data_IF_443562667085
#
_entry.id   IF_443562667085
#
_cell.length_a   1.000
_cell.length_b   1.000
_cell.length_c   1.000
_cell.angle_alpha   90.00
_cell.angle_beta   90.00
_cell.angle_gamma   90.00
#
_symmetry.space_group_name_H-M   'P 1'
#
loop_
_entity.id
_entity.type
_entity.pdbx_description
1 polymer ?
#
# COMPACT_ATOMS: atom_id res chain seq x y z
N UNK A 1 17.46 -1.69 -1.33
CA UNK A 1 19.08 -2.80 -1.24
C UNK A 1 18.93 -3.70 -2.23
N UNK A 2 19.77 -3.21 -3.11
CA UNK A 2 20.76 -4.42 -4.37
C UNK A 2 20.80 -5.69 -3.92
N UNK A 3 19.94 -6.49 -4.44
CA UNK A 3 20.41 -8.05 -3.48
C UNK A 3 21.37 -8.65 -4.72
N UNK A 4 22.71 -9.22 -4.49
CA UNK A 4 23.18 -9.87 -5.39
C UNK A 4 22.59 -10.94 -5.52
N UNK A 5 21.76 -11.29 -6.40
CA UNK A 5 21.16 -13.00 -7.31
C UNK A 5 22.51 -13.78 -7.66
N UNK A 6 22.10 -15.17 -7.39
CA UNK A 6 22.84 -15.77 -7.82
C UNK A 6 22.76 -15.97 -9.54
N UNK A 7 23.83 -16.68 -10.44
CA UNK A 7 23.34 -16.60 -12.03
C UNK A 7 22.62 -18.25 -11.97
N UNK A 8 21.97 -18.59 -10.85
CA UNK A 8 20.96 -19.58 -11.08
C UNK A 8 19.49 -19.23 -10.31
N UNK A 9 18.62 -18.76 -10.80
CA UNK A 9 17.37 -18.86 -10.53
C UNK A 9 16.26 -20.20 -10.60
N UNK A 10 15.93 -20.91 -9.63
CA UNK A 10 15.28 -21.33 -9.63
C UNK A 10 13.52 -20.87 -9.49
N UNK A 11 12.40 -20.75 -10.79
CA UNK A 11 10.96 -20.73 -10.26
C UNK A 11 10.29 -21.87 -10.20
N UNK A 12 9.47 -21.64 -9.65
CA UNK A 12 8.71 -22.92 -8.83
C UNK A 12 7.18 -22.35 -8.90
N UNK A 13 6.18 -22.57 -9.58
CA UNK A 13 4.67 -22.47 -9.57
C UNK A 13 3.84 -23.11 -8.48
N UNK A 14 3.08 -23.01 -7.62
CA UNK A 14 2.34 -23.65 -6.06
C UNK A 14 1.01 -24.14 -7.29
N UNK A 15 0.87 -25.10 -6.62
CA UNK A 15 -1.27 -25.26 -7.33
C UNK A 15 -1.96 -24.75 -5.70
N UNK A 16 -3.30 -24.79 -6.77
CA UNK A 16 -3.95 -23.89 -5.43
C UNK A 16 -4.19 -24.55 -3.88
N UNK A 17 -4.25 -26.27 -4.14
CA UNK A 17 -4.32 -26.69 -2.85
C UNK A 17 -2.93 -27.44 -3.18
N UNK A 18 -1.57 -27.04 -2.50
CA UNK A 18 -0.21 -28.27 -3.30
C UNK A 18 -0.80 -29.43 -2.23
N UNK A 19 -1.38 -30.49 -2.96
CA UNK A 19 -1.58 -31.25 -2.60
C UNK A 19 -0.25 -32.50 -1.78
N UNK A 20 -0.83 -32.63 -0.37
CA UNK A 20 0.42 -33.52 0.37
C UNK A 20 1.92 -33.02 -0.06
N UNK A 21 2.44 -31.99 0.40
CA UNK A 21 3.75 -31.86 1.21
C UNK A 21 5.11 -32.37 0.28
N UNK A 22 4.90 -32.97 -0.42
CA UNK A 22 6.12 -34.64 -1.28
C UNK A 22 6.39 -33.63 -2.57
N UNK A 23 5.70 -32.44 -2.79
CA UNK A 23 5.95 -31.54 -3.56
C UNK A 23 7.22 -30.77 -3.35
N UNK A 24 6.68 -29.54 -2.14
CA UNK A 24 7.83 -28.79 -1.08
C UNK A 24 8.62 -29.62 -0.66
N UNK A 25 8.63 -30.94 -0.16
CA UNK A 25 9.58 -31.92 0.08
C UNK A 25 10.64 -32.46 -1.07
N UNK A 26 10.06 -32.77 -2.16
CA UNK A 26 10.41 -33.28 -3.34
C UNK A 26 11.90 -32.45 -3.57
N UNK A 27 11.05 -30.74 -4.19
CA UNK A 27 11.73 -29.59 -3.91
C UNK A 27 12.61 -29.17 -3.31
N UNK A 28 12.42 -29.26 -2.04
CA UNK A 28 13.31 -29.25 -0.74
C UNK A 28 14.46 -30.22 -1.19
N UNK A 29 14.01 -31.51 -1.58
CA UNK A 29 15.18 -32.57 -1.61
C UNK A 29 15.87 -32.39 -2.79
N UNK A 30 15.77 -31.63 -4.34
CA UNK A 30 16.36 -31.22 -5.31
C UNK A 30 17.21 -30.55 -4.94
N UNK A 31 16.60 -28.88 -4.49
CA UNK A 31 17.77 -27.80 -4.15
C UNK A 31 18.57 -28.52 -3.16
N UNK A 32 18.18 -29.57 -2.28
CA UNK A 32 19.28 -30.03 -1.24
C UNK A 32 20.53 -31.14 -1.38
N UNK A 33 20.29 -32.20 -2.45
CA UNK A 33 20.91 -33.03 -3.31
C UNK A 33 21.74 -32.61 -4.85
N UNK A 34 21.27 -31.90 -5.07
CA UNK A 34 21.78 -32.20 -7.03
C UNK A 34 21.92 -30.45 -7.46
N UNK A 35 21.88 -29.35 -6.99
CA UNK A 35 21.78 -28.21 -7.44
C UNK A 35 22.60 -27.17 -7.39
N UNK A 36 23.09 -26.49 -8.07
CA UNK A 36 24.18 -25.28 -8.34
C UNK A 36 23.83 -24.61 -7.23
N UNK A 37 24.42 -23.25 -6.31
CA UNK A 37 23.86 -22.60 -5.31
C UNK A 37 22.93 -21.53 -6.17
N UNK A 38 22.01 -21.75 -5.98
CA UNK A 38 20.59 -21.40 -6.75
C UNK A 38 19.53 -20.47 -5.69
N UNK A 39 19.34 -19.72 -6.51
CA UNK A 39 18.20 -18.50 -6.09
C UNK A 39 16.87 -19.03 -6.28
N UNK A 40 15.78 -19.12 -4.99
CA UNK A 40 14.42 -20.03 -5.85
C UNK A 40 13.29 -18.22 -5.19
N UNK A 41 12.33 -18.29 -6.55
CA UNK A 41 11.75 -17.32 -7.01
C UNK A 41 10.22 -18.93 -6.61
N UNK A 42 8.94 -18.51 -5.70
CA UNK A 42 8.25 -19.27 -5.64
C UNK A 42 6.64 -18.47 -5.84
N UNK A 43 6.50 -18.92 -7.27
CA UNK A 43 4.87 -17.99 -7.46
C UNK A 43 3.53 -18.82 -6.93
N UNK A 44 3.18 -18.01 -5.26
CA UNK A 44 1.83 -18.57 -4.81
C UNK A 44 0.29 -17.83 -5.35
N UNK A 45 0.63 -17.86 -6.86
CA UNK A 45 -0.56 -16.90 -7.45
C UNK A 45 -1.92 -17.95 -7.54
N UNK A 46 -1.65 -19.01 -7.74
CA UNK A 46 -3.00 -19.87 -7.53
C UNK A 46 -3.59 -20.48 -6.40
N UNK A 47 -2.40 -20.28 -4.91
CA UNK A 47 -2.63 -20.72 -3.59
C UNK A 47 -3.82 -19.32 -3.05
N UNK A 48 -4.74 -19.76 -2.53
CA UNK A 48 -5.62 -18.95 -2.20
C UNK A 48 -5.75 -18.74 -0.26
N UNK A 49 -5.63 -20.30 0.18
CA UNK A 49 -5.56 -20.29 1.38
C UNK A 49 -4.49 -21.30 2.02
N UNK A 50 -3.27 -20.40 2.12
CA UNK A 50 -2.30 -21.69 2.45
C UNK A 50 -2.75 -22.36 4.02
N UNK A 51 -2.08 -23.47 4.32
CA UNK A 51 -2.49 -24.22 5.38
C UNK A 51 -1.29 -23.69 6.01
N UNK A 52 -1.46 -23.91 7.62
CA UNK A 52 -0.50 -24.40 8.46
C UNK A 52 0.61 -25.52 7.84
N UNK A 53 0.01 -25.89 7.55
CA UNK A 53 1.41 -27.26 6.79
C UNK A 53 1.89 -26.58 5.40
N UNK A 54 1.24 -25.76 4.91
CA UNK A 54 2.08 -25.37 3.70
C UNK A 54 2.73 -23.53 4.58
N UNK A 55 2.68 -23.33 4.78
CA UNK A 55 3.42 -22.34 5.60
C UNK A 55 4.89 -22.80 6.32
N UNK A 56 4.14 -24.18 7.19
CA UNK A 56 5.79 -24.46 8.15
C UNK A 56 6.40 -24.88 6.57
N UNK A 57 6.31 -25.51 5.97
CA UNK A 57 6.97 -26.22 4.74
C UNK A 57 7.77 -25.08 4.14
N UNK A 58 7.26 -23.87 3.47
CA UNK A 58 7.55 -22.85 3.12
C UNK A 58 8.36 -22.26 3.76
N UNK A 59 8.28 -22.00 5.22
CA UNK A 59 9.42 -21.71 6.47
C UNK A 59 10.74 -22.68 6.23
N UNK A 60 10.49 -23.94 6.15
CA UNK A 60 11.78 -24.83 5.82
C UNK A 60 12.59 -24.82 4.86
N UNK A 61 11.72 -24.31 4.02
CA UNK A 61 12.08 -24.20 2.63
C UNK A 61 13.49 -23.06 2.53
N UNK A 62 12.81 -22.00 2.83
CA UNK A 62 13.37 -21.15 2.65
C UNK A 62 14.78 -20.54 4.17
N UNK A 63 14.66 -21.19 5.06
CA UNK A 63 15.82 -22.08 5.97
C UNK A 63 16.77 -22.90 5.43
N UNK A 64 16.64 -23.92 4.99
CA UNK A 64 17.44 -24.60 3.66
C UNK A 64 18.15 -24.10 2.90
N UNK A 65 17.70 -22.82 2.26
CA UNK A 65 18.00 -22.00 1.62
C UNK A 65 18.82 -20.66 1.91
N UNK A 66 18.36 -20.55 3.21
CA UNK A 66 19.17 -19.35 3.79
C UNK A 66 20.81 -20.43 4.22
N UNK A 67 20.35 -21.42 4.78
CA UNK A 67 21.74 -22.05 5.44
C UNK A 67 22.98 -22.23 4.08
N UNK A 68 22.32 -22.42 3.04
CA UNK A 68 23.20 -22.50 2.01
C UNK A 68 23.48 -21.09 1.12
N UNK A 69 23.05 -19.80 1.69
CA UNK A 69 23.19 -18.79 1.41
C UNK A 69 22.41 -18.39 -0.03
N UNK A 70 21.74 -19.14 -0.64
CA UNK A 70 20.96 -18.77 -1.63
C UNK A 70 19.71 -17.86 -0.82
N UNK A 71 19.05 -17.40 -1.32
CA UNK A 71 17.81 -16.31 -0.97
C UNK A 71 16.40 -17.26 -1.67
N UNK A 72 15.50 -16.87 -0.67
CA UNK A 72 13.72 -17.68 -1.30
C UNK A 72 13.04 -16.44 -1.57
N UNK A 73 12.26 -16.26 -2.49
CA UNK A 73 11.60 -14.93 -2.55
C UNK A 73 9.88 -15.67 -3.18
N UNK A 74 9.30 -14.84 -2.42
CA UNK A 74 7.53 -14.96 -2.97
C UNK A 74 6.89 -13.88 -3.78
N UNK A 75 6.30 -15.10 -4.99
CA UNK A 75 5.64 -13.66 -6.21
C UNK A 75 4.35 -13.66 -5.97
N UNK A 76 3.59 -13.10 -6.82
CA UNK A 76 2.14 -13.65 -7.22
C UNK A 76 1.19 -13.74 -6.13
N UNK A 77 1.58 -13.20 -4.82
CA UNK A 77 0.78 -13.37 -3.97
C UNK A 77 -0.53 -12.92 -4.03
N UNK A 78 -1.86 -13.29 -4.21
CA UNK A 78 -2.82 -13.19 -4.45
C UNK A 78 -3.63 -12.73 -2.55
N UNK A 79 -4.66 -11.68 -2.73
CA UNK A 79 -4.94 -10.87 -1.70
C UNK A 79 -5.11 -11.47 -0.35
N UNK A 80 -5.53 -12.68 -0.65
CA UNK A 80 -5.98 -13.56 0.47
C UNK A 80 -4.88 -13.98 0.95
N UNK A 81 -3.95 -14.78 0.39
CA UNK A 81 -2.39 -15.18 1.06
C UNK A 81 -1.81 -13.89 1.81
N UNK A 82 -2.12 -13.14 0.61
CA UNK A 82 -1.00 -11.81 1.41
C UNK A 82 -1.57 -11.29 2.86
N UNK A 83 -3.02 -11.42 3.10
CA UNK A 83 -3.17 -10.92 4.02
C UNK A 83 -3.18 -12.33 5.39
N UNK A 84 -2.69 -13.23 4.91
CA UNK A 84 -2.80 -14.54 6.06
C UNK A 84 -1.10 -14.34 6.44
N UNK A 85 -0.56 -14.27 5.32
CA UNK A 85 1.34 -14.02 5.39
C UNK A 85 1.10 -12.60 6.59
N UNK A 86 0.80 -11.66 6.31
CA UNK A 86 0.47 -10.36 7.39
C UNK A 86 -0.14 -10.53 8.77
N UNK A 87 -0.19 -11.42 8.99
CA UNK A 87 -1.40 -11.58 9.53
C UNK A 87 -0.29 -12.53 10.48
N UNK A 88 -0.12 -13.74 10.56
CA UNK A 88 1.20 -14.74 10.73
C UNK A 88 2.62 -13.85 11.15
N UNK A 89 3.04 -12.21 10.78
CA UNK A 89 4.07 -11.44 10.77
C UNK A 89 5.21 -12.43 9.53
N UNK A 90 4.60 -13.31 8.79
CA UNK A 90 5.57 -14.51 7.68
C UNK A 90 5.88 -12.84 6.59
N UNK A 91 5.58 -11.66 6.49
CA UNK A 91 6.38 -10.49 5.46
C UNK A 91 7.46 -9.92 6.43
N UNK A 92 7.65 -10.61 7.22
CA UNK A 92 9.06 -10.38 8.13
C UNK A 92 10.25 -11.50 7.74
N UNK A 93 10.11 -12.47 7.31
CA UNK A 93 10.47 -13.99 7.55
C UNK A 93 10.88 -13.77 6.17
N UNK A 94 9.40 -13.68 5.28
CA UNK A 94 9.59 -14.10 3.72
C UNK A 94 10.05 -12.58 2.87
N UNK A 95 11.01 -12.85 1.85
CA UNK A 95 11.03 -11.75 0.70
C UNK A 95 9.49 -11.85 0.22
N UNK A 96 9.18 -10.97 -0.10
CA UNK A 96 7.80 -11.29 -0.84
C UNK A 96 7.96 -9.98 -2.19
N UNK A 97 8.22 -10.11 -3.61
CA UNK A 97 7.91 -9.41 -4.79
C UNK A 97 6.92 -9.39 -5.12
N UNK A 98 6.75 -7.53 -5.13
CA UNK A 98 5.44 -7.05 -5.13
C UNK A 98 5.48 -7.21 -7.18
N UNK A 99 4.13 -6.90 -7.81
CA UNK A 99 3.49 -7.46 -9.09
C UNK A 99 4.31 -6.73 -10.10
N UNK A 100 5.27 -5.54 -10.06
CA UNK A 100 5.65 -4.73 -10.67
C UNK A 100 7.70 -5.10 -10.97
N UNK A 101 7.67 -5.72 -9.85
CA UNK A 101 9.29 -6.47 -9.78
C UNK A 101 9.49 -7.81 -10.62
N UNK A 102 8.09 -8.29 -11.33
CA UNK A 102 8.70 -9.52 -12.29
C UNK A 102 7.58 -10.13 -12.89
N UNK A 103 8.26 -9.58 -14.03
CA UNK A 103 6.81 -9.63 -15.52
C UNK A 103 7.31 -11.19 -16.18
N UNK A 104 6.33 -12.26 -15.76
CA UNK A 104 6.65 -13.68 -16.29
C UNK A 104 6.23 -13.26 -17.35
N UNK A 105 5.83 -13.27 -19.16
CA UNK A 105 5.04 -13.50 -20.32
C UNK A 105 5.45 -15.36 -20.68
N UNK A 106 4.57 -15.82 -20.85
CA UNK A 106 4.49 -17.16 -21.10
C UNK A 106 5.24 -16.96 -22.66
N UNK A 107 6.13 -17.65 -22.96
CA UNK A 107 6.36 -18.29 -23.96
C UNK A 107 5.37 -18.89 -24.99
N UNK A 108 5.62 -19.01 -26.13
CA UNK A 108 4.77 -19.45 -27.52
C UNK A 108 4.81 -20.79 -27.68
N UNK A 109 6.08 -21.14 -27.05
CA UNK A 109 6.68 -22.39 -27.54
C UNK A 109 7.06 -23.52 -26.05
N UNK A 110 6.11 -24.23 -26.08
CA UNK A 110 6.11 -25.28 -24.82
C UNK A 110 7.53 -26.14 -25.10
N UNK A 111 8.44 -25.33 -24.90
CA UNK A 111 9.75 -25.85 -24.46
C UNK A 111 10.15 -25.98 -22.58
N UNK A 112 10.45 -27.34 -21.98
CA UNK A 112 10.22 -27.25 -20.24
C UNK A 112 11.17 -25.92 -19.91
N UNK A 113 11.67 -25.40 -19.90
CA UNK A 113 12.83 -24.20 -19.71
C UNK A 113 13.16 -23.37 -20.73
N UNK A 114 12.69 -21.97 -20.03
CA UNK A 114 13.04 -20.62 -21.14
C UNK A 114 13.90 -19.89 -20.24
N UNK A 115 14.91 -19.13 -20.46
CA UNK A 115 16.01 -17.87 -19.89
C UNK A 115 15.23 -16.76 -20.25
N UNK A 116 14.90 -16.42 -19.28
CA UNK A 116 14.47 -14.36 -18.68
C UNK A 116 15.41 -14.29 -18.96
N UNK A 117 15.87 -13.03 -19.50
CA UNK A 117 16.74 -11.95 -19.69
C UNK A 117 16.25 -10.70 -19.46
N UNK A 118 15.98 -10.60 -17.70
CA UNK A 118 15.62 -8.98 -17.57
C UNK A 118 16.21 -8.33 -17.46
N UNK A 119 16.85 -7.08 -18.75
CA UNK A 119 17.72 -6.37 -18.72
C UNK A 119 17.36 -4.51 -18.36
N UNK A 120 17.95 -4.42 -16.99
CA UNK A 120 17.65 -3.33 -16.68
C UNK A 120 18.26 -1.67 -18.12
N UNK A 121 17.34 -1.30 -18.26
CA UNK A 121 17.74 -0.17 -19.07
C UNK A 121 18.09 0.88 -18.18
N UNK A 122 19.27 1.42 -18.13
CA UNK A 122 19.91 2.69 -17.29
C UNK A 122 18.87 3.65 -17.46
N UNK A 123 17.63 3.69 -17.81
CA UNK A 123 16.75 4.56 -18.66
C UNK A 123 15.39 4.56 -18.51
N UNK A 124 15.46 3.85 -17.06
CA UNK A 124 13.86 3.24 -16.53
C UNK A 124 13.41 5.19 -15.73
N UNK A 125 12.17 5.53 -16.44
CA UNK A 125 11.96 6.24 -15.86
C UNK A 125 10.66 6.24 -14.91
N UNK A 126 10.86 6.47 -13.55
CA UNK A 126 9.47 6.54 -12.78
C UNK A 126 8.46 7.02 -13.46
N UNK A 127 7.46 5.74 -13.50
CA UNK A 127 5.76 6.25 -13.87
C UNK A 127 5.05 6.69 -12.92
N UNK A 128 5.50 8.17 -13.01
CA UNK A 128 4.70 8.92 -11.71
C UNK A 128 3.23 8.98 -12.23
N UNK A 129 2.51 8.04 -11.63
CA UNK A 129 1.07 7.74 -11.65
C UNK A 129 0.46 9.29 -11.18
N UNK A 130 0.68 10.39 -10.06
CA UNK A 130 0.53 11.27 -9.67
C UNK A 130 0.94 12.23 -9.90
N UNK A 131 0.30 13.54 -10.23
CA UNK A 131 0.53 14.70 -10.97
C UNK A 131 1.17 15.48 -9.61
N UNK A 132 0.63 15.23 -8.37
CA UNK A 132 1.22 15.99 -7.18
C UNK A 132 1.81 14.97 -6.16
N UNK A 133 2.63 15.60 -5.33
CA UNK A 133 3.62 15.14 -3.99
C UNK A 133 2.28 14.90 -3.00
N UNK A 134 1.98 14.03 -2.07
CA UNK A 134 1.51 14.16 -1.26
C UNK A 134 2.52 13.89 0.36
N UNK A 135 2.23 15.27 0.72
CA UNK A 135 2.51 15.33 2.35
C UNK A 135 1.78 14.60 3.30
N UNK A 136 2.26 13.53 4.12
CA UNK A 136 1.67 12.48 5.10
C UNK A 136 2.02 13.53 6.54
N UNK A 137 0.92 13.33 7.37
CA UNK A 137 0.52 13.74 8.21
C UNK A 137 1.22 13.31 9.44
N UNK A 138 1.98 13.14 10.05
CA UNK A 138 2.50 12.44 11.41
C UNK A 138 1.53 12.37 12.31
N UNK A 139 0.95 10.99 13.15
CA UNK A 139 0.03 10.79 14.05
C UNK A 139 -0.08 11.26 15.15
N UNK A 140 0.87 12.50 15.40
CA UNK A 140 1.10 13.32 16.93
C UNK A 140 0.83 14.68 16.36
N UNK A 141 0.70 14.72 15.14
CA UNK A 141 -0.16 15.86 14.65
C UNK A 141 -1.97 15.51 14.68
N UNK A 142 -2.19 15.83 15.34
CA UNK A 142 -3.67 15.88 15.42
C UNK A 142 -4.66 16.71 14.43
N UNK A 143 -4.41 17.15 12.99
CA UNK A 143 -5.12 17.38 12.14
C UNK A 143 -6.84 17.47 12.26
N UNK A 144 -7.80 17.24 13.14
CA UNK A 144 -9.46 17.37 13.19
C UNK A 144 -9.49 18.24 11.23
N UNK A 145 -10.65 17.19 11.22
CA UNK A 145 -11.17 17.21 9.92
C UNK A 145 -12.57 17.25 9.74
N UNK A 146 -13.50 18.22 9.99
CA UNK A 146 -15.24 18.00 9.81
C UNK A 146 -15.33 17.60 8.12
N UNK A 147 -16.38 17.22 7.93
CA UNK A 147 -16.55 16.43 7.15
C UNK A 147 -18.16 16.37 6.70
N UNK A 148 -19.11 16.92 5.62
CA UNK A 148 -20.47 17.15 5.21
C UNK A 148 -21.07 17.02 4.06
N UNK A 149 -22.11 16.32 4.01
CA UNK A 149 -22.97 16.10 3.10
C UNK A 149 -23.24 17.66 2.12
N UNK A 150 -23.32 17.56 0.58
CA UNK A 150 -23.66 18.39 -0.08
C UNK A 150 -22.86 19.85 -0.75
N UNK A 151 -21.35 20.01 -0.42
CA UNK A 151 -20.24 20.53 -0.16
C UNK A 151 -20.51 21.62 0.58
N UNK A 152 -19.36 22.88 0.29
CA UNK A 152 -19.29 24.05 1.41
C UNK A 152 -20.16 24.75 1.98
N UNK A 153 -21.13 25.14 1.32
CA UNK A 153 -22.00 25.98 1.65
C UNK A 153 -23.11 25.53 2.04
N UNK A 154 -23.24 24.11 2.17
CA UNK A 154 -24.60 23.37 3.02
C UNK A 154 -24.23 23.06 4.46
N UNK A 155 -24.61 24.36 5.22
CA UNK A 155 -24.22 24.50 6.65
C UNK A 155 -25.75 23.60 7.34
N UNK A 156 -26.63 23.33 6.61
CA UNK A 156 -27.95 22.68 7.26
C UNK A 156 -27.03 21.00 7.13
N UNK A 157 -26.48 20.12 6.49
CA UNK A 157 -25.81 19.12 6.51
C UNK A 157 -24.69 19.11 7.73
N UNK A 158 -24.29 19.83 7.83
CA UNK A 158 -23.33 20.43 8.87
C UNK A 158 -24.28 20.01 10.42
N UNK A 159 -25.40 20.43 10.70
CA UNK A 159 -26.05 20.44 11.81
C UNK A 159 -26.78 18.87 12.18
N UNK A 160 -27.41 18.03 10.92
CA UNK A 160 -27.82 17.09 10.73
C UNK A 160 -27.15 15.60 11.36
N UNK A 161 -27.02 15.12 12.15
CA UNK A 161 -26.70 13.72 12.41
C UNK A 161 -26.88 12.75 11.12
N UNK A 162 -25.52 12.42 11.02
CA UNK A 162 -25.44 11.26 10.27
C UNK A 162 -25.10 11.48 8.95
N UNK A 163 -25.19 13.21 8.96
CA UNK A 163 -24.85 14.12 7.54
C UNK A 163 -23.51 14.84 7.76
N UNK A 164 -22.90 14.78 8.88
CA UNK A 164 -21.68 14.64 9.19
C UNK A 164 -20.81 13.91 10.15
N UNK A 165 -19.31 14.01 9.75
CA UNK A 165 -17.86 13.10 10.41
C UNK A 165 -17.31 14.04 10.82
N UNK A 166 -16.36 13.32 12.19
CA UNK A 166 -15.36 14.00 12.65
C UNK A 166 -14.34 12.63 11.56
N UNK A 167 -13.51 13.46 11.95
CA UNK A 167 -11.84 12.60 10.61
C UNK A 167 -10.52 13.57 11.71
N UNK A 168 -10.06 12.52 11.02
CA UNK A 168 -8.08 12.55 11.10
C UNK A 168 -7.53 12.58 9.91
N UNK A 169 -7.01 13.97 9.35
CA UNK A 169 -6.01 14.13 7.96
C UNK A 169 -5.23 13.15 8.47
N UNK A 170 -4.87 12.09 6.97
CA UNK A 170 -4.09 11.49 6.99
C UNK A 170 -2.84 12.39 5.83
N UNK A 171 -3.23 11.95 4.67
CA UNK A 171 -2.16 13.22 4.15
C UNK A 171 -2.62 13.79 3.14
N UNK A 172 -2.50 15.07 2.55
CA UNK A 172 -2.56 16.09 1.31
C UNK A 172 -1.54 16.49 0.45
N UNK A 173 -2.69 17.00 -0.79
CA UNK A 173 -1.60 17.15 -1.80
C UNK A 173 -2.21 18.56 -2.47
N UNK A 174 -1.64 19.20 -3.42
CA UNK A 174 -2.69 20.50 -3.89
C UNK A 174 -4.12 19.87 -4.95
N UNK A 175 -4.06 18.72 -4.99
CA UNK A 175 -5.11 17.81 -5.41
C UNK A 175 -6.22 17.19 -4.77
N UNK A 176 -5.91 17.19 -3.22
CA UNK A 176 -7.10 16.62 -2.37
C UNK A 176 -6.34 16.22 -1.29
N UNK A 177 -7.54 15.41 -0.39
CA UNK A 177 -6.49 14.80 1.12
C UNK A 177 -7.31 13.43 1.21
N UNK A 178 -6.52 12.74 2.10
CA UNK A 178 -7.15 11.96 2.99
C UNK A 178 -7.38 11.67 4.23
N UNK A 179 -8.50 11.44 4.80
CA UNK A 179 -9.31 11.14 6.31
C UNK A 179 -9.25 9.84 6.37
N UNK A 180 -8.74 9.77 7.93
CA UNK A 180 -9.41 9.03 8.27
C UNK A 180 -10.69 9.24 9.37
N UNK A 181 -11.91 8.36 9.35
CA UNK A 181 -13.12 8.59 10.16
C UNK A 181 -13.63 7.24 10.62
N UNK A 182 -14.07 7.58 11.78
CA UNK A 182 -14.85 6.10 12.14
C UNK A 182 -15.81 5.97 11.45
N UNK A 183 -16.23 4.47 11.51
CA UNK A 183 -17.23 3.98 10.38
C UNK A 183 -18.36 3.53 11.68
N UNK A 184 -19.50 4.51 11.41
CA UNK A 184 -20.61 3.46 11.90
C UNK A 184 -21.29 2.97 10.98
N UNK A 185 -22.51 1.97 11.22
CA UNK A 185 -23.19 0.91 10.62
C UNK A 185 -24.17 1.62 9.18
N UNK A 186 -24.37 3.41 9.61
CA UNK A 186 -25.23 4.06 9.25
C UNK A 186 -24.55 5.06 8.19
N UNK A 187 -23.19 4.65 8.11
CA UNK A 187 -22.53 5.90 7.20
C UNK A 187 -22.86 5.68 5.73
N UNK A 188 -23.52 6.30 5.19
CA UNK A 188 -24.06 6.78 3.95
C UNK A 188 -22.87 7.00 2.95
N UNK A 189 -21.61 6.56 3.06
CA UNK A 189 -20.52 7.45 2.28
C UNK A 189 -20.36 6.71 0.93
N UNK A 190 -20.78 7.30 -0.58
CA UNK A 190 -20.49 6.70 -1.62
C UNK A 190 -19.23 7.75 -2.88
N UNK A 191 -18.30 6.69 -3.60
CA UNK A 191 -17.99 7.09 -4.30
C UNK A 191 -18.79 8.29 -5.31
N UNK A 192 -17.96 9.41 -6.03
CA UNK A 192 -18.58 10.62 -6.37
C UNK A 192 -19.53 11.43 -5.76
N UNK A 193 -19.31 11.18 -4.44
CA UNK A 193 -20.69 11.82 -4.09
C UNK A 193 -19.51 13.33 -3.43
N UNK A 194 -20.26 14.58 -3.49
CA UNK A 194 -19.88 15.70 -3.09
C UNK A 194 -19.93 16.13 -1.74
N UNK A 195 -19.01 16.27 -1.19
CA UNK A 195 -18.50 16.28 0.18
C UNK A 195 -18.06 18.22 0.45
N UNK A 196 -18.94 18.44 1.66
CA UNK A 196 -18.09 19.98 2.25
C UNK A 196 -17.16 19.53 3.64
N UNK A 197 -15.99 19.89 3.58
CA UNK A 197 -14.78 19.48 4.63
C UNK A 197 -14.44 21.05 4.93
N UNK A 198 -14.02 21.02 6.15
CA UNK A 198 -13.13 22.31 6.74
C UNK A 198 -12.04 21.27 7.41
N UNK A 199 -11.10 22.39 8.09
CA UNK A 199 -9.90 21.74 9.38
C UNK A 199 -8.81 23.40 9.13
N UNK A 200 -7.90 23.16 10.26
CA UNK A 200 -6.82 23.97 10.70
C UNK A 200 -5.81 23.22 10.70
N UNK A 201 -4.64 23.69 9.56
CA UNK A 201 -3.58 23.18 9.60
C UNK A 201 -3.04 23.52 10.82
N UNK A 202 -3.17 24.57 11.47
CA UNK A 202 -2.64 24.72 12.92
C UNK A 202 -3.82 25.18 14.22
N UNK A 203 -4.38 25.45 14.94
CA UNK A 203 -4.68 26.43 16.18
C UNK A 203 -4.96 27.68 15.66
N UNK A 204 -3.75 28.07 15.30
CA UNK A 204 -3.44 29.71 15.04
C UNK A 204 -3.99 30.37 13.67
N UNK A 205 -4.10 29.49 13.08
CA UNK A 205 -4.18 29.53 11.53
C UNK A 205 -5.71 29.87 11.15
N UNK A 206 -6.40 30.05 10.04
CA UNK A 206 -7.39 30.34 10.01
C UNK A 206 -7.84 29.01 9.49
N UNK A 207 -9.56 28.85 9.19
CA UNK A 207 -10.26 27.42 9.23
C UNK A 207 -10.02 27.66 7.58
N UNK A 208 -10.04 26.33 7.10
CA UNK A 208 -9.68 26.06 5.58
C UNK A 208 -11.00 25.59 5.45
N UNK A 209 -11.63 25.68 4.03
CA UNK A 209 -12.99 24.92 3.93
C UNK A 209 -12.96 24.68 2.36
N UNK A 210 -13.67 23.55 1.63
CA UNK A 210 -13.65 23.23 0.30
C UNK A 210 -14.69 22.29 -0.16
N UNK A 211 -14.99 22.56 -1.42
CA UNK A 211 -15.49 21.23 -1.59
C UNK A 211 -14.64 20.44 -1.97
N UNK A 212 -15.34 18.85 -1.89
CA UNK A 212 -14.31 17.37 -2.05
C UNK A 212 -15.17 16.42 -2.78
N UNK A 213 -14.95 15.63 -3.45
CA UNK A 213 -15.52 14.69 -4.24
C UNK A 213 -14.72 13.28 -3.38
N UNK A 214 -15.61 12.37 -2.98
CA UNK A 214 -14.82 11.06 -2.41
C UNK A 214 -14.52 10.09 -4.05
N UNK A 215 -13.28 9.83 -3.65
CA UNK A 215 -12.67 8.61 -5.06
C UNK A 215 -12.42 7.69 -4.64
N UNK A 216 -12.24 7.53 -3.32
CA UNK A 216 -11.67 6.29 -2.92
C UNK A 216 -12.29 6.06 -1.50
N UNK A 217 -12.48 5.29 -0.97
CA UNK A 217 -13.28 4.37 -0.14
C UNK A 217 -12.42 3.09 0.59
N UNK A 218 -11.38 3.30 1.71
CA UNK A 218 -10.57 2.27 2.31
C UNK A 218 -10.56 1.70 3.33
N UNK A 219 -10.70 0.21 3.99
CA UNK A 219 -10.40 -0.08 5.61
C UNK A 219 -8.93 1.13 5.60
N UNK A 220 -8.95 1.61 6.71
CA UNK A 220 -7.33 1.48 7.53
C UNK A 220 -6.91 0.33 7.91
N UNK A 221 -5.88 0.14 8.00
CA UNK A 221 -5.00 -1.33 8.52
C UNK A 221 -5.31 -1.99 9.68
N UNK A 222 -5.57 -1.40 10.78
CA UNK A 222 -6.30 -2.10 12.04
C UNK A 222 -8.04 -1.89 11.60
N UNK A 223 -8.59 -2.03 10.57
CA UNK A 223 -9.67 -2.03 9.84
C UNK A 223 -10.95 -0.89 11.53
N UNK A 224 -10.53 -0.23 12.45
CA UNK A 224 -11.24 0.20 13.15
C UNK A 224 -12.22 1.44 12.06
N UNK A 225 -11.29 2.17 11.66
CA UNK A 225 -11.47 3.56 10.41
C UNK A 225 -11.67 3.24 8.99
N UNK A 226 -12.18 3.91 8.50
CA UNK A 226 -12.30 4.14 6.90
C UNK A 226 -11.73 5.22 6.36
N UNK A 227 -10.76 5.02 5.70
CA UNK A 227 -10.10 5.97 4.81
C UNK A 227 -10.68 6.66 3.35
N UNK A 228 -10.87 7.68 3.56
CA UNK A 228 -11.73 8.65 2.15
C UNK A 228 -10.58 9.04 1.89
N UNK A 229 -9.91 9.04 0.33
CA UNK A 229 -9.62 10.05 -0.53
C UNK A 229 -10.74 10.71 -1.06
N UNK A 230 -10.57 11.97 -1.14
CA UNK A 230 -11.06 13.32 -1.57
C UNK A 230 -10.04 14.04 -2.33
N UNK A 231 -10.70 14.09 -3.65
CA UNK A 231 -10.30 15.28 -4.46
C UNK A 231 -11.46 16.72 -4.33
N UNK A 232 -10.16 17.22 -4.09
CA UNK A 232 -11.06 18.42 -4.17
C UNK A 232 -11.46 19.44 -5.00
N UNK A 233 -12.55 19.80 -5.35
CA UNK A 233 -13.48 20.65 -6.57
C UNK A 233 -13.58 22.23 -6.19
N UNK A 234 -13.23 22.80 -7.75
CA UNK A 234 -13.77 23.40 -7.58
C UNK A 234 -12.16 25.00 -6.86
N UNK A 235 -11.32 24.57 -6.70
CA UNK A 235 -9.66 25.14 -6.23
C UNK A 235 -9.76 26.24 -7.13
N UNK A 236 -9.58 26.19 -8.55
CA UNK A 236 -9.81 27.89 -9.32
C UNK A 236 -10.78 28.56 -8.83
N UNK A 237 -12.04 28.45 -8.20
CA UNK A 237 -12.80 29.43 -7.64
C UNK A 237 -12.74 29.45 -6.22
N UNK A 238 -11.66 29.22 -5.79
CA UNK A 238 -11.37 29.27 -4.29
C UNK A 238 -9.81 29.72 -4.21
N UNK A 239 -9.77 30.84 -3.86
CA UNK A 239 -8.04 31.48 -3.92
C UNK A 239 -7.50 31.29 -2.92
N UNK A 240 -8.13 31.98 -2.21
CA UNK A 240 -8.04 31.75 -0.02
C UNK A 240 -7.33 30.00 0.04
N UNK A 241 -8.50 29.19 -0.27
CA UNK A 241 -8.05 27.43 0.04
C UNK A 241 -6.96 27.43 -0.84
N UNK A 242 -6.06 27.96 -2.33
CA UNK A 242 -5.02 27.49 -2.67
C UNK A 242 -4.25 27.98 -1.99
N UNK A 243 -4.33 29.36 -1.40
CA UNK A 243 -3.03 30.09 -1.32
C UNK A 243 -2.96 29.47 0.17
N UNK A 244 -3.85 28.89 1.39
CA UNK A 244 -3.31 28.62 2.25
C UNK A 244 -2.75 26.78 2.31
N UNK A 245 -3.28 25.94 0.84
CA UNK A 245 -2.55 24.47 0.39
C UNK A 245 -1.13 25.16 -0.48
N UNK A 246 -1.06 26.40 -0.93
CA UNK A 246 0.45 26.80 -1.29
C UNK A 246 1.71 27.02 0.02
N UNK A 247 0.95 27.21 0.72
CA UNK A 247 1.86 27.56 2.51
C UNK A 247 2.12 26.43 2.69
N UNK A 248 1.78 24.99 2.69
CA UNK A 248 1.52 23.97 3.31
C UNK A 248 2.76 23.42 3.04
N UNK A 249 3.21 23.46 1.38
CA UNK A 249 3.95 22.73 0.27
C UNK A 249 5.16 23.89 0.34
N UNK A 250 5.15 25.17 0.72
CA UNK A 250 6.54 26.07 0.04
C UNK A 250 7.67 25.31 1.09
N UNK A 251 8.61 25.87 0.06
CA UNK A 251 10.22 24.98 0.36
C UNK A 251 10.77 25.56 1.66
N UNK A 252 10.34 26.46 2.39
CA UNK A 252 10.80 26.87 3.59
C UNK A 252 9.74 26.39 4.59
N UNK A 253 9.18 25.11 4.26
CA UNK A 253 8.81 24.71 5.30
C UNK A 253 8.63 24.12 6.53
N UNK A 254 8.79 25.06 7.63
CA UNK A 254 8.62 24.86 9.09
C UNK A 254 7.41 24.28 9.62
N UNK A 255 6.42 24.18 8.39
CA UNK A 255 5.24 23.69 9.14
C UNK A 255 5.13 22.42 10.10
N UNK A 256 5.95 21.40 9.33
CA UNK A 256 6.13 19.86 10.47
C UNK A 256 7.39 19.74 10.28
N UNK A 257 8.81 20.62 10.08
CA UNK A 257 10.15 20.40 10.18
C UNK A 257 10.44 20.60 11.58
N UNK A 258 9.13 21.60 12.42
CA UNK A 258 9.92 22.19 13.22
C UNK A 258 8.86 21.48 14.47
N UNK A 259 9.06 19.97 15.18
CA UNK A 259 9.51 19.76 16.22
C UNK A 259 10.38 18.03 16.51
N UNK A 260 11.11 18.15 15.63
CA UNK A 260 12.38 17.62 15.79
C UNK A 260 13.90 17.72 17.19
N UNK A 261 13.28 19.11 16.93
CA UNK A 261 13.92 19.50 18.09
C UNK A 261 14.09 20.08 19.94
N UNK A 262 12.79 19.43 20.08
CA UNK A 262 12.15 19.49 21.50
C UNK A 262 12.98 18.26 22.00
N UNK A 263 14.09 17.87 22.58
CA UNK A 263 14.91 17.35 23.44
C UNK A 263 15.24 18.17 24.80
N UNK A 264 14.71 18.21 25.52
CA UNK A 264 15.22 18.34 27.11
C UNK A 264 14.24 17.67 28.06
#
# INVERSE_FOLDING_TARGET
MDHDWSDNILIIKLPAEPQTGDELNAITAKIALDSPKSDLIVDLGAVDKPTCQTLRRLTTLCRVLSERGCCCMFYNLNAATRRIFHLYGFDRIFKIANASEIVLTPSVEQVDSGILEIRNLDNAKPLERRKYFRLKIPWWLQVNVLLWHGGRYDDYHKQLPGHFWHGRLVDISEGGIQVAIEATEDTLLGKGRLMGLEFKPNPAEPLLTFDAQIKKILPTADSRNVCLGLEFIGLKTNPEGRQALQKLYSPDGTYYEAKENVTI
#
